data_IF_340189904138
#
_entry.id   IF_340189904138
#
_cell.length_a   1.000
_cell.length_b   1.000
_cell.length_c   1.000
_cell.angle_alpha   90.00
_cell.angle_beta   90.00
_cell.angle_gamma   90.00
#
_symmetry.space_group_name_H-M   'P 1'
#
loop_
_entity.id
_entity.type
_entity.pdbx_description
1 polymer ?
#
# COMPACT_ATOMS: atom_id res chain seq x y z
N UNK A 1 15.12 -54.83 -55.43
CA UNK A 1 15.67 -54.99 -53.80
C UNK A 1 15.21 -54.49 -53.14
N UNK A 2 14.07 -55.23 -51.83
CA UNK A 2 14.28 -54.68 -50.66
C UNK A 2 15.04 -55.30 -49.58
N UNK A 3 15.37 -54.72 -48.71
CA UNK A 3 15.20 -54.75 -47.19
C UNK A 3 14.80 -53.44 -46.35
N UNK A 4 13.70 -53.00 -45.65
CA UNK A 4 13.74 -53.74 -44.29
C UNK A 4 14.71 -53.07 -43.31
N UNK A 5 14.62 -52.53 -42.31
CA UNK A 5 13.99 -52.38 -41.13
C UNK A 5 13.74 -51.09 -40.21
N UNK A 6 12.77 -50.67 -39.37
CA UNK A 6 11.89 -51.48 -38.26
C UNK A 6 10.65 -50.51 -37.33
N UNK A 7 10.22 -50.76 -37.20
CA UNK A 7 9.02 -50.13 -35.85
C UNK A 7 9.45 -49.78 -34.46
N UNK A 8 9.26 -49.12 -33.36
CA UNK A 8 8.93 -49.12 -32.00
C UNK A 8 9.07 -47.77 -31.93
N UNK A 9 8.19 -47.29 -31.36
CA UNK A 9 6.77 -47.83 -29.79
C UNK A 9 6.02 -46.62 -29.07
N UNK A 10 4.99 -46.96 -27.86
CA UNK A 10 4.84 -46.24 -27.30
C UNK A 10 5.51 -45.65 -25.95
N UNK A 11 5.02 -45.05 -24.71
CA UNK A 11 4.10 -44.39 -24.53
C UNK A 11 4.65 -43.13 -23.77
N UNK A 12 3.98 -41.57 -23.68
CA UNK A 12 3.42 -40.99 -22.77
C UNK A 12 4.77 -40.39 -21.87
N UNK A 13 4.76 -39.07 -22.23
CA UNK A 13 5.39 -37.80 -21.61
C UNK A 13 4.09 -36.94 -20.86
N UNK A 14 4.19 -36.38 -19.76
CA UNK A 14 3.35 -35.69 -18.79
C UNK A 14 3.44 -33.99 -19.26
N UNK A 15 2.73 -33.45 -19.52
CA UNK A 15 1.74 -32.59 -18.45
C UNK A 15 2.99 -31.55 -17.76
N UNK A 16 3.24 -30.20 -18.19
CA UNK A 16 3.61 -29.45 -17.66
C UNK A 16 2.78 -28.26 -17.78
N UNK A 17 2.09 -28.14 -17.27
CA UNK A 17 0.67 -27.03 -17.12
C UNK A 17 1.17 -25.73 -16.14
N UNK A 18 2.07 -24.90 -17.05
CA UNK A 18 2.62 -24.32 -16.18
C UNK A 18 1.84 -22.77 -16.19
N UNK A 19 1.12 -22.51 -14.92
CA UNK A 19 0.05 -21.26 -14.79
C UNK A 19 0.72 -20.24 -15.19
N UNK A 20 -0.20 -19.60 -16.20
CA UNK A 20 -0.48 -18.62 -16.89
C UNK A 20 -1.02 -17.57 -16.17
N UNK A 21 -1.55 -17.98 -14.98
CA UNK A 21 -2.72 -17.15 -14.40
C UNK A 21 -1.97 -15.75 -13.93
N UNK A 22 -1.53 -14.78 -14.61
CA UNK A 22 -0.70 -13.75 -14.93
C UNK A 22 -2.48 -12.65 -14.66
N UNK A 23 -3.11 -12.54 -13.98
CA UNK A 23 -4.52 -11.71 -13.89
C UNK A 23 -4.13 -10.42 -15.05
N UNK A 24 -4.92 -10.37 -15.66
CA UNK A 24 -4.44 -9.25 -16.64
C UNK A 24 -4.49 -7.76 -16.18
N UNK A 25 -3.60 -7.17 -15.80
CA UNK A 25 -3.15 -5.34 -15.36
C UNK A 25 -4.50 -4.27 -16.18
N UNK A 26 -5.32 -4.75 -16.63
CA UNK A 26 -6.22 -4.02 -17.04
C UNK A 26 -7.32 -2.85 -16.46
N UNK A 27 -7.28 -3.68 -15.16
CA UNK A 27 -8.49 -2.95 -14.62
C UNK A 27 -8.06 -2.17 -13.37
N UNK A 28 -6.52 -2.55 -12.83
CA UNK A 28 -6.52 -0.96 -12.03
C UNK A 28 -5.90 -0.21 -12.54
N UNK A 29 -6.99 0.64 -13.05
CA UNK A 29 -7.32 2.21 -13.79
C UNK A 29 -7.50 3.34 -12.64
N UNK A 30 -7.79 3.16 -11.37
CA UNK A 30 -8.37 4.11 -10.81
C UNK A 30 -7.11 3.68 -9.02
N UNK A 31 -6.80 5.35 -8.85
CA UNK A 31 -5.91 5.09 -7.18
C UNK A 31 -6.76 4.57 -6.44
N UNK A 32 -5.94 3.49 -5.28
CA UNK A 32 -6.44 3.73 -4.09
C UNK A 32 -6.64 4.25 -3.19
N UNK A 33 -6.49 5.19 -1.99
CA UNK A 33 -6.28 6.43 -1.51
C UNK A 33 -7.39 5.49 0.07
N UNK A 34 -6.55 4.96 0.08
CA UNK A 34 -7.98 4.43 1.49
C UNK A 34 -8.61 5.39 2.38
N UNK A 35 -7.21 6.15 2.96
CA UNK A 35 -7.73 6.74 3.91
C UNK A 35 -8.21 8.18 3.63
N UNK A 36 -8.17 8.82 2.46
CA UNK A 36 -8.92 9.80 1.75
C UNK A 36 -10.42 8.87 1.66
N UNK A 37 -10.68 7.73 1.27
CA UNK A 37 -11.89 7.18 1.39
C UNK A 37 -12.39 7.02 2.79
N UNK A 38 -11.81 6.35 3.33
CA UNK A 38 -12.41 6.56 4.94
C UNK A 38 -12.95 7.98 5.71
N UNK A 39 -12.31 9.11 5.09
CA UNK A 39 -12.70 10.47 6.08
C UNK A 39 -13.71 10.96 4.88
N UNK A 40 -13.81 10.44 3.61
CA UNK A 40 -15.09 11.20 3.06
C UNK A 40 -16.17 10.72 3.85
N UNK A 41 -15.98 9.54 3.75
CA UNK A 41 -17.20 8.71 4.32
C UNK A 41 -17.52 9.01 5.91
N UNK A 42 -16.47 9.74 6.67
CA UNK A 42 -16.99 10.37 8.19
C UNK A 42 -17.96 11.11 8.19
N UNK A 43 -19.52 11.01 9.29
CA UNK A 43 -20.31 12.13 8.77
C UNK A 43 -19.74 13.59 9.71
N UNK A 44 -20.50 14.68 9.27
CA UNK A 44 -20.10 15.94 9.88
C UNK A 44 -18.75 16.32 9.94
N UNK A 45 -18.06 16.03 8.90
CA UNK A 45 -16.09 16.88 9.32
C UNK A 45 -16.69 17.87 8.61
N UNK A 46 -16.32 19.24 9.49
CA UNK A 46 -16.96 20.10 9.35
C UNK A 46 -16.18 21.34 8.44
N UNK A 47 -16.98 21.82 7.53
CA UNK A 47 -17.49 22.84 6.94
C UNK A 47 -15.94 24.01 7.78
N UNK A 48 -15.19 24.36 6.90
CA UNK A 48 -13.95 25.88 7.46
C UNK A 48 -14.96 26.65 8.19
N UNK A 49 -15.01 26.89 9.72
CA UNK A 49 -15.58 27.57 10.42
C UNK A 49 -16.16 27.24 11.80
N UNK A 50 -16.70 25.76 11.75
CA UNK A 50 -18.04 25.25 13.12
C UNK A 50 -16.54 24.68 13.64
N UNK A 51 -16.45 25.02 15.31
CA UNK A 51 -15.91 24.38 15.72
C UNK A 51 -16.40 22.93 15.90
N UNK A 52 -15.16 21.97 16.29
CA UNK A 52 -15.90 20.61 16.28
C UNK A 52 -15.76 20.10 17.94
N UNK A 53 -17.15 20.35 18.17
CA UNK A 53 -17.63 20.08 19.61
C UNK A 53 -17.41 18.30 20.15
N UNK A 54 -16.20 17.86 19.56
CA UNK A 54 -15.75 16.48 20.16
C UNK A 54 -16.31 15.64 18.93
N UNK A 55 -17.13 15.55 18.61
CA UNK A 55 -17.99 14.40 17.35
C UNK A 55 -16.66 14.04 16.48
N UNK A 56 -16.17 14.97 15.49
CA UNK A 56 -15.07 14.36 14.55
C UNK A 56 -13.77 13.79 15.32
N UNK A 57 -13.11 14.62 16.42
CA UNK A 57 -12.28 14.41 17.00
C UNK A 57 -12.19 12.45 17.55
N UNK A 58 -13.38 12.04 18.25
CA UNK A 58 -14.05 11.32 18.80
C UNK A 58 -14.12 10.14 18.00
N UNK A 59 -14.88 10.54 17.05
CA UNK A 59 -14.87 9.63 15.50
C UNK A 59 -13.24 9.13 15.59
N UNK A 60 -12.48 9.63 14.86
CA UNK A 60 -11.04 9.57 14.63
C UNK A 60 -10.24 8.71 15.82
N UNK A 61 -10.95 9.38 16.96
CA UNK A 61 -9.96 8.44 18.34
C UNK A 61 -10.15 6.95 18.34
N UNK A 62 -11.39 6.53 17.94
CA UNK A 62 -11.89 5.25 17.77
C UNK A 62 -12.10 4.29 16.57
N UNK A 63 -11.84 4.84 15.71
CA UNK A 63 -12.37 4.32 14.57
C UNK A 63 -10.90 3.78 14.12
N UNK A 64 -11.06 2.62 13.91
CA UNK A 64 -9.92 1.40 14.44
C UNK A 64 -8.63 1.52 12.86
N UNK A 65 -9.12 2.05 11.94
CA UNK A 65 -7.64 2.38 10.85
C UNK A 65 -7.53 3.59 11.28
N UNK A 66 -8.14 4.58 11.82
CA UNK A 66 -7.19 6.18 12.22
C UNK A 66 -7.15 6.32 13.47
N UNK A 67 -7.21 5.30 14.38
CA UNK A 67 -6.59 5.89 15.70
C UNK A 67 -5.03 5.08 15.92
N UNK A 68 -4.42 4.27 14.94
CA UNK A 68 -3.22 3.76 14.73
C UNK A 68 -2.43 4.94 13.87
N UNK A 69 -3.30 5.56 12.79
CA UNK A 69 -2.71 6.82 11.75
C UNK A 69 -2.75 7.96 12.87
N UNK A 70 -3.33 8.06 13.81
CA UNK A 70 -3.34 9.35 14.94
C UNK A 70 -2.04 9.17 15.39
N UNK A 71 -1.74 8.12 16.08
CA UNK A 71 -0.36 7.88 16.20
C UNK A 71 0.50 8.34 15.36
N UNK A 72 0.83 7.84 14.69
CA UNK A 72 1.86 7.98 13.29
C UNK A 72 1.59 9.46 13.25
N UNK A 73 0.97 10.09 12.66
CA UNK A 73 0.96 11.92 12.85
C UNK A 73 1.08 12.49 14.34
N UNK A 74 1.00 12.16 15.14
CA UNK A 74 1.48 12.61 16.72
C UNK A 74 2.99 12.68 16.61
N UNK A 75 3.48 11.36 16.65
CA UNK A 75 4.52 11.23 15.54
C UNK A 75 5.88 11.58 15.10
N UNK A 76 5.03 11.96 14.02
CA UNK A 76 5.45 12.82 12.73
C UNK A 76 5.82 14.57 13.25
N UNK A 77 4.68 14.52 14.58
CA UNK A 77 4.84 16.43 15.04
C UNK A 77 5.68 16.26 15.75
N UNK A 78 5.86 15.64 16.58
CA UNK A 78 6.78 15.32 17.50
C UNK A 78 8.17 15.83 17.32
N UNK A 79 8.26 15.33 15.99
CA UNK A 79 10.17 15.23 15.44
C UNK A 79 9.76 16.38 14.43
N UNK A 80 8.89 16.93 14.61
CA UNK A 80 8.96 18.46 13.82
C UNK A 80 8.79 18.67 12.62
N UNK A 81 8.10 17.54 11.73
CA UNK A 81 7.05 17.78 11.06
C UNK A 81 5.78 18.45 10.04
N UNK A 82 5.24 17.54 9.34
CA UNK A 82 4.11 19.22 8.36
C UNK A 82 3.05 19.03 9.62
N UNK A 83 3.01 18.54 10.53
CA UNK A 83 1.63 18.17 11.53
C UNK A 83 1.55 19.53 12.01
N UNK A 84 0.68 20.74 11.40
CA UNK A 84 0.71 21.91 12.22
C UNK A 84 -0.04 21.49 13.77
N UNK A 85 0.62 22.56 14.46
CA UNK A 85 -0.06 22.49 16.27
C UNK A 85 -1.27 23.59 16.31
N UNK A 86 -2.23 23.48 16.63
CA UNK A 86 -2.79 24.35 17.57
C UNK A 86 -2.16 24.80 18.56
N UNK A 87 -2.45 26.34 19.14
CA UNK A 87 -1.77 26.98 19.95
C UNK A 87 -1.40 26.50 20.95
N UNK A 88 -2.24 25.68 22.02
CA UNK A 88 -2.12 24.99 23.27
C UNK A 88 -1.88 23.71 22.93
N UNK A 89 -1.23 23.44 22.16
CA UNK A 89 -0.79 21.82 22.02
C UNK A 89 -1.37 20.78 21.27
N UNK A 90 -2.79 21.05 21.69
CA UNK A 90 -4.09 20.04 21.52
C UNK A 90 -4.40 19.18 20.15
N UNK A 91 -4.79 17.96 20.05
CA UNK A 91 -5.22 17.48 19.06
C UNK A 91 -5.91 18.57 18.02
N UNK A 92 -6.10 18.77 16.94
CA UNK A 92 -7.24 19.17 16.42
C UNK A 92 -7.54 18.20 15.06
N UNK A 93 -8.75 17.57 15.06
CA UNK A 93 -8.84 16.56 13.71
C UNK A 93 -8.88 17.47 12.58
N UNK A 94 -9.24 19.00 12.02
CA UNK A 94 -8.54 19.48 10.82
C UNK A 94 -7.47 19.31 10.65
N UNK A 95 -6.35 19.52 11.15
CA UNK A 95 -5.48 19.29 11.45
C UNK A 95 -4.79 18.23 10.78
N UNK A 96 -5.38 17.08 11.78
CA UNK A 96 -5.02 16.11 11.16
C UNK A 96 -5.29 15.49 9.89
N UNK A 97 -7.22 15.77 9.57
CA UNK A 97 -7.32 15.62 8.27
C UNK A 97 -6.42 16.13 6.94
N UNK A 98 -6.43 17.64 7.31
CA UNK A 98 -5.71 18.17 6.25
C UNK A 98 -4.25 17.67 6.13
N UNK A 99 -3.68 16.41 6.99
CA UNK A 99 -2.33 16.48 6.77
C UNK A 99 -2.80 15.09 5.99
N UNK A 100 -3.63 13.80 6.35
CA UNK A 100 -4.68 13.04 5.47
C UNK A 100 -4.45 13.59 4.41
N UNK A 101 -4.61 14.38 4.07
CA UNK A 101 -5.60 14.80 2.62
C UNK A 101 -4.45 14.86 1.75
N UNK A 102 -3.13 15.48 2.75
CA UNK A 102 -2.09 16.04 1.39
C UNK A 102 -1.01 14.91 1.14
N UNK A 103 -1.20 14.18 2.28
CA UNK A 103 -0.27 12.55 2.19
C UNK A 103 -0.96 11.53 0.85
N UNK A 104 -2.32 11.54 1.11
CA UNK A 104 -3.48 10.81 0.08
C UNK A 104 -2.78 11.52 -1.51
N UNK A 105 -2.61 12.83 -1.25
CA UNK A 105 -2.86 13.33 -2.71
C UNK A 105 -1.46 13.67 -3.39
N UNK A 106 -0.27 13.54 -2.10
CA UNK A 106 0.83 13.94 -2.73
C UNK A 106 1.56 13.18 -3.90
N UNK A 107 1.84 13.28 -4.66
CA UNK A 107 2.77 12.37 -5.49
C UNK A 107 3.93 12.34 -6.15
N UNK A 108 4.78 11.85 -5.71
CA UNK A 108 6.76 11.71 -5.77
C UNK A 108 6.82 13.04 -6.85
N UNK A 109 8.13 13.08 -6.53
CA UNK A 109 9.10 14.51 -7.10
C UNK A 109 9.60 13.35 -8.44
N UNK A 110 8.64 13.18 -9.60
CA UNK A 110 9.76 12.77 -11.07
C UNK A 110 10.46 13.64 -11.41
N UNK A 111 11.92 13.55 -11.14
CA UNK A 111 12.81 14.00 -11.72
C UNK A 111 13.09 14.00 -13.18
N UNK A 112 13.58 14.95 -14.23
CA UNK A 112 14.02 14.51 -15.10
C UNK A 112 14.90 13.77 -15.73
N UNK A 113 15.01 13.20 -17.51
CA UNK A 113 15.95 11.52 -17.67
C UNK A 113 17.18 11.76 -17.35
N UNK A 114 17.44 12.32 -16.53
CA UNK A 114 19.15 12.26 -15.13
C UNK A 114 18.63 11.63 -13.70
N UNK A 115 17.75 11.07 -13.97
CA UNK A 115 17.70 10.32 -12.42
C UNK A 115 18.10 11.14 -10.62
N UNK A 116 17.45 12.47 -10.67
CA UNK A 116 17.47 12.76 -9.30
C UNK A 116 16.11 13.14 -8.75
N UNK A 117 15.25 11.99 -9.06
CA UNK A 117 13.89 12.49 -8.63
C UNK A 117 14.04 11.27 -7.19
N UNK A 118 12.50 12.11 -6.39
CA UNK A 118 12.44 11.13 -5.18
C UNK A 118 11.72 9.68 -5.46
N UNK A 119 10.84 9.85 -6.69
CA UNK A 119 10.70 8.59 -6.87
C UNK A 119 11.84 7.32 -7.28
N UNK A 120 12.79 7.84 -8.31
CA UNK A 120 14.33 7.33 -8.68
C UNK A 120 14.80 6.97 -7.24
N UNK A 121 15.19 7.72 -6.23
CA UNK A 121 16.03 7.14 -5.03
C UNK A 121 14.69 6.77 -4.13
N UNK A 122 13.48 6.09 -4.20
CA UNK A 122 12.72 5.22 -3.55
C UNK A 122 13.12 3.69 -3.83
N UNK A 123 12.83 3.13 -2.44
CA UNK A 123 12.98 1.70 -1.98
C UNK A 123 12.09 1.28 -3.51
N UNK A 124 12.25 -0.12 -3.82
CA UNK A 124 11.68 -0.64 -4.33
C UNK A 124 11.20 -1.92 -4.04
N UNK A 125 9.90 -2.18 -3.99
CA UNK A 125 8.86 -2.86 -3.25
C UNK A 125 8.32 -4.00 -4.08
N UNK A 126 8.96 -5.34 -4.96
CA UNK A 126 8.81 -6.43 -5.51
C UNK A 126 8.30 -7.32 -5.01
N UNK A 127 7.20 -8.22 -5.47
CA UNK A 127 6.17 -9.63 -5.33
C UNK A 127 5.06 -8.68 -4.00
N UNK A 128 4.66 -7.81 -4.44
CA UNK A 128 3.74 -6.77 -3.48
C UNK A 128 2.71 -6.98 -3.70
N UNK A 129 1.61 -6.74 -2.72
CA UNK A 129 0.50 -6.95 -2.49
C UNK A 129 -0.15 -5.71 -1.46
N UNK A 130 -1.34 -5.04 -1.50
CA UNK A 130 -1.82 -4.37 -0.65
C UNK A 130 -3.19 -5.22 -0.23
N UNK A 131 -2.55 -4.71 1.31
CA UNK A 131 -3.53 -5.42 2.75
C UNK A 131 -4.42 -4.45 3.52
N UNK A 132 -5.52 -5.24 3.72
CA UNK A 132 -5.71 -4.52 5.09
C UNK A 132 -5.92 -5.82 6.41
N UNK A 133 -4.95 -4.81 7.53
CA UNK A 133 -4.58 -5.85 8.54
C UNK A 133 -5.47 -4.93 9.99
N UNK A 134 -6.35 -6.03 10.82
CA UNK A 134 -6.99 -5.00 11.97
C UNK A 134 -7.43 -3.56 11.29
N UNK A 135 -7.94 -3.40 10.08
CA UNK A 135 -8.77 -2.64 9.57
C UNK A 135 -7.58 -1.21 9.05
N UNK A 136 -6.49 -1.17 9.22
CA UNK A 136 -5.32 -0.62 8.76
C UNK A 136 -4.78 -0.71 7.23
N UNK A 137 -4.99 -0.26 6.33
CA UNK A 137 -4.63 -0.47 5.15
C UNK A 137 -3.10 -0.25 5.22
N UNK A 138 -2.13 -1.11 4.24
CA UNK A 138 -1.10 -1.41 3.99
C UNK A 138 -0.37 -2.09 2.57
N UNK A 139 1.06 -1.79 2.35
CA UNK A 139 1.30 -2.45 1.40
C UNK A 139 2.40 -3.68 1.92
N UNK A 140 2.28 -5.00 1.64
CA UNK A 140 3.44 -6.15 2.40
C UNK A 140 4.23 -5.97 0.42
N UNK A 141 5.51 -6.84 1.15
CA UNK A 141 6.58 -7.28 -0.32
C UNK A 141 7.95 -7.40 0.18
N UNK A 142 8.39 -7.60 -0.57
CA UNK A 142 10.07 -7.75 -0.32
C UNK A 142 10.72 -6.30 -1.05
N UNK A 143 11.32 -5.85 -0.58
CA UNK A 143 11.89 -4.22 -0.25
C UNK A 143 13.53 -4.16 -0.61
N UNK A 144 14.22 -3.68 -1.40
CA UNK A 144 15.26 -3.36 -2.02
C UNK A 144 15.42 -1.54 -2.04
N UNK A 145 16.80 -1.43 -1.50
CA UNK A 145 17.48 -0.54 -1.75
C UNK A 145 17.16 0.28 -0.73
N UNK A 146 16.64 -0.23 0.51
CA UNK A 146 15.72 0.53 1.63
C UNK A 146 17.16 0.93 2.56
N UNK A 147 17.36 2.55 3.30
CA UNK A 147 18.34 2.48 4.19
C UNK A 147 18.54 2.09 5.38
N UNK A 148 17.54 1.47 6.02
CA UNK A 148 17.49 1.02 7.17
C UNK A 148 17.29 -0.64 7.59
N UNK A 149 16.73 -1.81 5.94
CA UNK A 149 16.84 -2.93 5.96
C UNK A 149 17.66 -3.69 4.82
N UNK A 150 17.88 -4.84 5.21
CA UNK A 150 18.63 -5.79 4.08
C UNK A 150 18.21 -5.83 3.07
N UNK A 151 18.55 -6.29 1.90
CA UNK A 151 18.30 -6.56 0.60
C UNK A 151 17.51 -7.60 0.84
N UNK A 152 15.94 -7.40 -0.27
CA UNK A 152 15.01 -8.23 -0.06
C UNK A 152 14.16 -8.35 0.86
N UNK A 153 14.29 -8.45 1.95
CA UNK A 153 13.59 -7.96 3.41
C UNK A 153 12.25 -7.92 2.99
N UNK A 154 11.63 -9.19 3.54
CA UNK A 154 9.95 -8.89 3.60
C UNK A 154 9.60 -7.98 4.79
N UNK A 155 8.93 -7.22 4.12
CA UNK A 155 8.15 -5.77 4.71
C UNK A 155 6.51 -5.55 4.91
N UNK A 156 6.18 -5.23 5.63
CA UNK A 156 5.07 -4.67 6.08
C UNK A 156 5.03 -3.43 6.24
N UNK A 157 4.37 -2.38 5.49
CA UNK A 157 4.85 -0.57 5.63
C UNK A 157 4.13 -0.14 6.91
N UNK A 158 4.48 1.40 6.70
CA UNK A 158 3.56 1.93 7.48
C UNK A 158 2.33 2.41 6.60
N UNK A 159 0.94 2.91 7.58
CA UNK A 159 -0.13 2.63 6.81
C UNK A 159 0.28 3.22 5.30
N UNK A 160 -0.87 2.82 4.58
CA UNK A 160 -0.72 3.13 2.96
C UNK A 160 -1.95 4.19 2.45
N UNK A 161 -1.08 5.40 1.76
CA UNK A 161 -2.15 6.77 1.55
C UNK A 161 -2.59 6.80 0.57
N UNK A 162 -2.10 6.14 -0.75
CA UNK A 162 -1.68 6.05 -2.13
C UNK A 162 -1.27 4.96 -3.14
N UNK A 163 -2.45 4.32 -3.36
CA UNK A 163 -1.45 3.26 -4.36
C UNK A 163 -1.56 3.62 -5.68
N UNK A 164 -0.66 3.84 -6.97
CA UNK A 164 -0.92 3.94 -8.26
C UNK A 164 -0.26 2.99 -8.85
N UNK A 165 -0.85 1.80 -9.14
CA UNK A 165 -0.03 0.69 -9.68
C UNK A 165 0.59 1.24 -11.20
N UNK A 166 -0.48 1.67 -12.16
CA UNK A 166 -0.49 2.07 -13.14
C UNK A 166 0.59 2.92 -13.41
N UNK A 167 1.12 4.08 -12.27
CA UNK A 167 2.23 4.90 -12.31
C UNK A 167 3.76 4.22 -11.97
N UNK A 168 3.45 2.77 -11.26
CA UNK A 168 4.48 2.10 -10.85
C UNK A 168 4.92 3.04 -9.63
N UNK A 169 4.22 3.24 -8.82
CA UNK A 169 4.54 3.80 -7.44
C UNK A 169 3.24 3.42 -6.04
N UNK A 170 3.44 4.02 -5.27
CA UNK A 170 2.80 3.81 -3.96
C UNK A 170 3.58 4.84 -2.93
N UNK A 171 2.29 5.48 -2.24
CA UNK A 171 2.77 6.13 -0.64
C UNK A 171 2.23 6.23 0.37
N UNK A 172 2.93 5.35 1.38
CA UNK A 172 2.95 4.91 3.15
C UNK A 172 3.18 6.45 3.59
N UNK A 173 2.56 6.22 4.83
CA UNK A 173 2.71 7.73 5.68
C UNK A 173 3.87 7.91 5.89
N UNK A 174 5.08 7.55 5.76
CA UNK A 174 6.43 8.03 5.78
C UNK A 174 7.15 7.82 4.58
N UNK A 175 6.76 7.83 3.33
CA UNK A 175 7.90 7.28 2.56
C UNK A 175 6.91 6.73 1.16
N UNK A 176 7.23 7.09 -0.37
CA UNK A 176 7.45 6.92 -1.66
C UNK A 176 7.95 5.62 -1.53
N UNK A 177 7.36 4.66 -2.49
CA UNK A 177 8.15 3.17 -2.77
C UNK A 177 7.63 3.28 -4.42
N UNK A 178 8.56 2.60 -5.26
CA UNK A 178 8.15 2.29 -6.07
C UNK A 178 8.10 0.53 -6.61
N UNK A 179 6.75 0.33 -7.59
CA UNK A 179 6.08 -0.77 -7.26
C UNK A 179 6.77 -1.86 -8.62
N UNK A 180 7.22 -2.90 -7.74
CA UNK A 180 7.69 -4.20 -9.05
C UNK A 180 6.38 -5.01 -9.29
N UNK A 181 6.93 -6.21 -8.98
CA UNK A 181 5.49 -7.58 -9.63
C UNK A 181 4.58 -7.42 -8.18
N UNK A 182 3.31 -7.26 -8.96
CA UNK A 182 2.52 -7.29 -8.31
C UNK A 182 2.05 -8.85 -7.83
N UNK A 183 1.83 -9.32 -6.60
CA UNK A 183 1.80 -10.93 -6.34
C UNK A 183 1.56 -10.72 -4.80
N UNK A 184 -0.19 -11.36 -5.50
CA UNK A 184 -1.28 -11.36 -3.98
C UNK A 184 -0.85 -12.94 -3.58
N UNK A 185 -0.42 -13.81 -3.78
CA UNK A 185 0.32 -15.29 -3.55
C UNK A 185 0.65 -14.70 -2.23
N UNK A 186 1.96 -13.40 -2.15
CA UNK A 186 2.47 -13.61 -1.30
C UNK A 186 1.94 -12.86 0.03
N UNK A 187 0.30 -12.83 0.18
CA UNK A 187 -0.05 -12.75 1.75
C UNK A 187 -0.09 -13.70 2.78
N UNK A 188 -0.47 -14.96 1.93
CA UNK A 188 -0.10 -16.12 1.89
C UNK A 188 0.90 -16.62 2.60
N UNK A 189 1.93 -16.67 1.83
CA UNK A 189 3.56 -16.79 2.33
C UNK A 189 3.81 -16.19 3.73
N UNK A 190 3.58 -14.72 3.88
CA UNK A 190 3.50 -14.22 5.54
C UNK A 190 2.47 -14.78 6.51
N UNK A 191 1.51 -15.27 6.40
CA UNK A 191 0.35 -15.57 7.00
C UNK A 191 1.16 -16.97 7.00
N UNK A 192 1.76 -17.75 6.64
CA UNK A 192 1.87 -19.23 6.97
C UNK A 192 3.78 -18.98 7.44
N UNK A 193 4.42 -18.47 7.27
CA UNK A 193 5.77 -17.52 8.05
C UNK A 193 4.96 -17.18 9.15
N UNK A 194 3.84 -17.27 9.66
CA UNK A 194 3.54 -16.11 11.18
C UNK A 194 4.24 -14.75 10.96
N UNK A 195 4.29 -14.36 10.11
CA UNK A 195 4.24 -12.92 9.90
C UNK A 195 3.45 -11.87 10.11
N UNK A 196 2.03 -12.16 9.07
CA UNK A 196 1.19 -11.54 9.45
C UNK A 196 0.00 -12.44 9.90
N UNK A 197 -1.21 -11.81 10.82
CA UNK A 197 -2.01 -11.72 11.20
C UNK A 197 -2.74 -13.11 9.94
N UNK A 198 -3.67 -14.14 10.26
CA UNK A 198 -4.73 -14.94 9.26
C UNK A 198 -5.57 -14.07 9.34
N UNK A 199 -6.16 -13.22 9.75
CA UNK A 199 -7.74 -12.35 9.55
C UNK A 199 -6.72 -11.04 8.47
N UNK A 200 -5.39 -10.62 7.90
CA UNK A 200 -5.48 -10.04 6.99
C UNK A 200 -5.97 -10.52 5.52
N UNK A 201 -6.50 -9.43 4.92
CA UNK A 201 -7.02 -9.48 3.78
C UNK A 201 -6.46 -8.80 2.44
N UNK A 202 -6.55 -9.27 1.26
CA UNK A 202 -6.24 -8.37 0.29
C UNK A 202 -6.86 -6.96 0.10
N UNK A 203 -6.74 -6.21 -0.04
CA UNK A 203 -6.99 -5.19 -0.26
C UNK A 203 -6.99 -4.83 -2.23
N UNK A 204 -7.94 -4.74 -2.40
CA UNK A 204 -7.71 -4.68 -4.02
C UNK A 204 -8.51 -3.12 -4.08
N UNK A 205 -7.72 -2.74 -5.47
CA UNK A 205 -8.21 -1.31 -5.82
C UNK A 205 -9.14 -1.07 -6.87
N UNK A 206 -9.76 -2.27 -7.49
CA UNK A 206 -10.64 -2.43 -8.10
C UNK A 206 -12.43 -2.59 -7.41
N UNK A 207 -12.20 -1.92 -6.40
CA UNK A 207 -13.00 -1.94 -5.15
C UNK A 207 -14.85 -1.20 -5.69
N UNK A 208 -15.27 -1.95 -6.15
CA UNK A 208 -16.64 -1.16 -6.75
C UNK A 208 -17.78 -2.53 -5.66
N UNK A 209 -18.51 -0.85 -4.74
CA UNK A 209 -19.16 -2.02 -3.91
C UNK A 209 -20.74 -2.02 -4.47
#
# INVERSE_FOLDING_TARGET
MQPSCNGIGIPGAKECQQHKDALPMKEAKRALQPYFEIISGLPDVNLPGMLDLGGTQQRIQEHPALAPLLQTYLADRALGGQGGSSADGTFDATLFIKWVLVLSNQAPAIGDRVATGELSAAPLLDSWCAIVEDAVPLLVGRVSGHPHLREGARVRTSPLMNLRPSQGWARSCNRFYRLGSYDPSFLTTLQEDGRLSTCAKLLRADRSS
#
